data_IF_490488796363
#
_entry.id   IF_490488796363
#
_cell.length_a   1.000
_cell.length_b   1.000
_cell.length_c   1.000
_cell.angle_alpha   90.00
_cell.angle_beta   90.00
_cell.angle_gamma   90.00
#
_symmetry.space_group_name_H-M   'P 1'
#
loop_
_entity.id
_entity.type
_entity.pdbx_description
1 polymer ?
#
# COMPACT_ATOMS: atom_id res chain seq x y z
N UNK A 1 -39.20 43.42 -26.51
CA UNK A 1 -38.31 42.85 -25.86
C UNK A 1 -37.73 43.56 -24.52
N UNK A 2 -37.50 43.43 -23.89
CA UNK A 2 -37.62 44.03 -22.55
C UNK A 2 -36.24 43.03 -22.01
N UNK A 3 -34.99 43.84 -21.01
CA UNK A 3 -33.77 42.99 -20.81
C UNK A 3 -34.24 42.33 -19.61
N UNK A 4 -33.46 41.32 -19.80
CA UNK A 4 -33.17 40.70 -19.04
C UNK A 4 -32.25 40.95 -17.66
N UNK A 5 -32.52 41.60 -16.55
CA UNK A 5 -31.63 41.77 -15.65
C UNK A 5 -30.37 41.04 -15.18
N UNK A 6 -29.41 40.89 -15.06
CA UNK A 6 -28.79 39.61 -14.37
C UNK A 6 -28.83 39.82 -13.06
N UNK A 7 -29.00 37.79 -12.28
CA UNK A 7 -29.05 38.29 -11.17
C UNK A 7 -28.48 38.22 -10.37
N UNK A 8 -27.87 39.77 -9.33
CA UNK A 8 -26.59 39.55 -8.60
C UNK A 8 -26.25 38.36 -7.72
N UNK A 9 -25.40 37.83 -8.00
CA UNK A 9 -24.50 36.71 -7.27
C UNK A 9 -24.41 37.31 -6.15
N UNK A 10 -24.87 36.77 -4.61
CA UNK A 10 -24.58 37.22 -3.21
C UNK A 10 -23.10 36.65 -2.78
N UNK A 11 -22.39 37.67 -2.72
CA UNK A 11 -20.86 37.41 -1.84
C UNK A 11 -20.83 35.87 -1.17
N UNK A 12 -20.30 35.08 -1.55
CA UNK A 12 -20.22 33.80 -0.40
C UNK A 12 -19.53 34.40 0.64
N UNK A 13 -20.14 34.74 1.84
CA UNK A 13 -19.28 35.22 3.53
C UNK A 13 -18.54 34.11 3.73
N UNK A 14 -17.53 34.44 3.37
CA UNK A 14 -15.98 32.84 4.34
C UNK A 14 -16.04 33.45 5.73
N UNK A 15 -17.09 32.80 6.23
CA UNK A 15 -16.29 33.38 7.88
C UNK A 15 -15.04 32.99 8.18
N UNK A 16 -13.97 34.09 8.38
CA UNK A 16 -12.83 33.09 9.12
C UNK A 16 -13.18 31.95 10.17
N UNK A 17 -12.56 31.46 10.46
CA UNK A 17 -12.91 30.32 11.59
C UNK A 17 -11.54 31.13 12.32
N UNK A 18 -12.13 30.84 13.70
CA UNK A 18 -11.01 31.60 14.57
C UNK A 18 -9.89 30.96 14.67
N UNK A 19 -8.72 31.35 14.78
CA UNK A 19 -7.43 30.34 14.84
C UNK A 19 -7.62 29.42 16.24
N UNK A 20 -7.76 29.75 17.29
CA UNK A 20 -8.25 29.31 18.33
C UNK A 20 -9.31 28.05 18.03
N UNK A 21 -10.06 27.93 17.45
CA UNK A 21 -10.78 26.93 17.10
C UNK A 21 -10.54 26.11 16.24
N UNK A 22 -9.45 26.43 15.17
CA UNK A 22 -8.49 25.35 14.64
C UNK A 22 -7.58 24.90 15.18
N UNK A 23 -7.32 25.49 16.19
CA UNK A 23 -6.08 25.22 16.99
C UNK A 23 -6.90 24.13 18.19
N UNK A 24 -7.86 24.44 18.43
CA UNK A 24 -8.60 23.22 19.38
C UNK A 24 -9.34 21.78 18.82
N UNK A 25 -9.89 22.11 17.37
CA UNK A 25 -9.92 21.20 16.36
C UNK A 25 -8.62 20.43 16.55
N UNK A 26 -7.18 20.58 15.85
CA UNK A 26 -6.22 19.46 15.96
C UNK A 26 -6.20 18.88 16.80
N UNK A 27 -5.89 20.08 18.57
CA UNK A 27 -5.21 19.18 19.75
C UNK A 27 -6.65 18.24 19.75
N UNK A 28 -8.04 17.83 19.83
CA UNK A 28 -8.72 17.30 19.84
C UNK A 28 -8.53 16.12 18.85
N UNK A 29 -8.35 16.40 17.41
CA UNK A 29 -8.40 14.83 16.49
C UNK A 29 -6.66 14.27 16.72
N UNK A 30 -5.58 15.35 17.40
CA UNK A 30 -4.48 15.15 17.81
C UNK A 30 -4.52 13.56 19.01
N UNK A 31 -5.35 14.23 19.64
CA UNK A 31 -5.91 13.25 21.07
C UNK A 31 -6.83 12.00 20.70
N UNK A 32 -7.58 12.62 20.04
CA UNK A 32 -8.68 11.24 19.87
C UNK A 32 -8.17 10.11 18.66
N UNK A 33 -7.67 10.45 18.12
CA UNK A 33 -6.75 9.10 17.29
C UNK A 33 -5.72 8.20 18.40
N UNK A 34 -5.05 8.46 19.19
CA UNK A 34 -4.28 7.53 20.08
C UNK A 34 -5.16 7.28 21.16
N UNK A 35 -6.21 7.82 21.25
CA UNK A 35 -7.46 7.34 22.63
C UNK A 35 -8.25 5.99 21.97
N UNK A 36 -8.64 6.47 20.78
CA UNK A 36 -9.23 5.43 20.10
C UNK A 36 -8.10 3.64 19.72
N UNK A 37 -6.85 4.30 19.55
CA UNK A 37 -6.46 3.13 19.31
C UNK A 37 -5.99 2.37 20.82
N UNK A 38 -5.89 2.73 22.33
CA UNK A 38 -5.75 2.42 23.13
C UNK A 38 -7.05 1.28 23.36
N UNK A 39 -8.08 2.16 22.85
CA UNK A 39 -9.51 1.02 23.01
C UNK A 39 -9.46 -0.12 22.21
N UNK A 40 -8.98 0.13 20.86
CA UNK A 40 -9.22 -0.76 19.97
C UNK A 40 -8.30 -2.09 20.32
N UNK A 41 -6.94 -1.18 20.39
CA UNK A 41 -5.76 -2.63 20.36
C UNK A 41 -6.29 -3.54 21.42
N UNK A 42 -6.70 -3.42 22.98
CA UNK A 42 -7.01 -4.83 23.58
C UNK A 42 -7.89 -5.53 23.25
N UNK A 43 -8.56 -5.14 22.29
CA UNK A 43 -10.33 -5.97 21.95
C UNK A 43 -9.41 -7.16 20.79
N UNK A 44 -8.60 -5.86 19.85
CA UNK A 44 -7.61 -6.87 18.51
C UNK A 44 -6.78 -7.57 19.60
N UNK A 45 -6.42 -7.15 20.22
CA UNK A 45 -5.54 -8.37 21.27
C UNK A 45 -6.46 -9.72 21.63
N UNK A 46 -7.14 -9.36 22.58
CA UNK A 46 -8.04 -10.16 22.87
C UNK A 46 -8.64 -11.24 22.19
N UNK A 47 -9.16 -11.23 21.24
CA UNK A 47 -9.73 -11.80 20.20
C UNK A 47 -8.28 -12.69 19.46
N UNK A 48 -7.15 -11.85 18.92
CA UNK A 48 -5.94 -12.67 18.53
C UNK A 48 -5.41 -13.53 19.25
N UNK A 49 -5.51 -13.04 21.02
CA UNK A 49 -5.41 -14.61 21.91
C UNK A 49 -6.24 -15.28 22.29
N UNK A 50 -7.56 -15.00 22.29
CA UNK A 50 -8.57 -16.35 22.39
C UNK A 50 -8.22 -16.91 21.13
N UNK A 51 -8.20 -16.85 19.65
CA UNK A 51 -7.96 -17.65 18.41
C UNK A 51 -6.68 -18.11 18.82
N UNK A 52 -5.78 -17.74 19.17
CA UNK A 52 -4.47 -18.73 19.60
C UNK A 52 -4.64 -20.10 20.34
N UNK A 53 -5.41 -19.84 21.59
CA UNK A 53 -5.78 -20.56 22.78
C UNK A 53 -7.38 -21.65 21.78
N UNK A 54 -7.83 -21.46 21.46
CA UNK A 54 -9.05 -22.02 20.13
C UNK A 54 -8.33 -22.50 18.92
N UNK A 55 -7.05 -22.61 18.70
CA UNK A 55 -6.04 -22.38 17.47
C UNK A 55 -5.73 -23.87 17.29
N UNK A 56 -5.94 -24.77 16.42
CA UNK A 56 -6.00 -26.30 16.37
C UNK A 56 -4.47 -26.29 16.65
N UNK A 57 -4.12 -27.93 17.12
CA UNK A 57 -2.63 -28.19 17.23
C UNK A 57 -1.57 -28.50 15.97
N UNK A 58 -1.99 -28.28 15.03
CA UNK A 58 -2.09 -28.44 13.96
C UNK A 58 -1.47 -27.34 13.07
N UNK A 59 -0.54 -26.94 13.29
CA UNK A 59 0.91 -25.71 12.05
C UNK A 59 -0.03 -25.02 11.12
N UNK A 60 -0.85 -26.06 10.18
CA UNK A 60 -1.67 -25.28 8.98
C UNK A 60 -2.79 -24.55 9.06
N UNK A 61 -3.63 -25.05 10.28
CA UNK A 61 -4.68 -24.88 11.07
C UNK A 61 -4.91 -23.55 11.50
N UNK A 62 -3.73 -23.18 12.49
CA UNK A 62 -2.99 -22.03 13.11
C UNK A 62 -2.57 -20.90 11.81
N UNK A 63 -2.05 -21.55 10.67
CA UNK A 63 -1.77 -20.61 9.45
C UNK A 63 -3.33 -19.93 9.28
N UNK A 64 -4.72 -21.06 8.72
CA UNK A 64 -5.74 -20.91 8.26
C UNK A 64 -6.25 -19.60 9.34
N UNK A 65 -6.20 -20.23 10.81
CA UNK A 65 -7.04 -18.76 11.72
C UNK A 65 -5.75 -17.09 11.37
N UNK A 66 -4.85 -17.45 11.60
CA UNK A 66 -3.95 -16.18 11.65
C UNK A 66 -4.21 -16.10 10.15
N UNK A 67 -4.35 -16.40 8.76
CA UNK A 67 -4.60 -15.35 7.89
C UNK A 67 -5.60 -14.96 7.25
N UNK A 68 -6.78 -15.26 8.17
CA UNK A 68 -7.88 -14.21 8.76
C UNK A 68 -7.51 -12.68 9.35
N UNK A 69 -6.53 -12.66 9.50
CA UNK A 69 -6.70 -11.73 10.22
C UNK A 69 -5.14 -10.92 9.27
N UNK A 70 -4.25 -11.75 8.93
CA UNK A 70 -2.96 -11.61 8.64
C UNK A 70 -3.44 -10.96 6.98
N UNK A 71 -4.34 -11.37 6.09
CA UNK A 71 -4.63 -11.35 4.80
C UNK A 71 -5.25 -10.14 4.54
N UNK A 72 -6.27 -9.03 5.09
CA UNK A 72 -6.03 -7.83 4.92
C UNK A 72 -5.11 -7.01 5.41
N UNK A 73 -4.23 -7.27 6.65
CA UNK A 73 -2.51 -6.85 6.91
C UNK A 73 -1.79 -6.66 5.75
N UNK A 74 -1.94 -7.50 5.01
CA UNK A 74 -0.99 -7.64 3.62
C UNK A 74 -1.64 -7.29 3.02
N UNK A 75 -2.82 -6.76 2.86
CA UNK A 75 -3.38 -6.28 1.50
C UNK A 75 -3.19 -4.38 1.76
N UNK A 76 -3.85 -4.26 3.37
CA UNK A 76 -3.58 -2.86 3.06
C UNK A 76 -2.16 -2.43 3.19
N UNK A 77 -1.07 -3.04 3.58
CA UNK A 77 0.26 -2.84 3.21
C UNK A 77 0.36 -2.72 1.49
N UNK A 78 0.13 -3.63 0.97
CA UNK A 78 0.26 -3.38 -1.03
C UNK A 78 -0.49 -2.16 -0.91
N UNK A 79 -1.53 -1.34 -0.64
CA UNK A 79 -2.28 -0.47 -0.97
C UNK A 79 -1.71 0.87 -0.17
N UNK A 80 -1.01 0.40 1.07
CA UNK A 80 0.53 1.59 1.32
C UNK A 80 1.67 1.66 0.17
N UNK A 81 1.66 0.77 0.41
CA UNK A 81 3.11 0.92 -0.91
C UNK A 81 2.86 1.23 -2.28
N UNK A 82 1.78 1.97 -2.66
CA UNK A 82 1.44 2.72 -3.72
C UNK A 82 2.15 3.85 -3.96
N UNK A 83 2.61 4.42 -4.59
CA UNK A 83 2.87 5.60 -5.61
C UNK A 83 2.33 6.89 -4.61
N UNK A 84 1.97 6.99 -5.00
CA UNK A 84 -0.07 8.08 -3.81
C UNK A 84 -0.86 7.41 -4.59
N UNK A 85 -2.24 8.86 -4.31
CA UNK A 85 -3.36 8.16 -4.10
C UNK A 85 -3.92 8.46 -5.45
N UNK A 86 -3.11 9.44 -6.25
CA UNK A 86 -3.26 10.03 -7.77
C UNK A 86 -2.77 8.85 -8.56
N UNK A 87 -1.44 8.06 -8.07
CA UNK A 87 -0.86 7.23 -9.26
C UNK A 87 -1.00 5.63 -8.17
N UNK A 88 -1.86 5.07 -8.11
CA UNK A 88 -2.11 4.23 -7.24
C UNK A 88 -1.03 2.75 -7.98
N UNK A 89 0.29 3.01 -7.88
CA UNK A 89 1.28 2.16 -8.75
C UNK A 89 2.03 1.90 -7.48
N UNK A 90 2.82 0.32 -7.74
CA UNK A 90 4.04 0.31 -7.34
C UNK A 90 5.33 0.77 -8.25
N UNK A 91 5.96 1.43 -8.08
CA UNK A 91 6.94 1.82 -8.84
C UNK A 91 8.44 1.39 -8.78
N UNK A 92 8.61 0.37 -9.56
CA UNK A 92 9.77 -0.90 -9.30
C UNK A 92 11.21 -0.14 -10.29
N UNK A 93 11.14 0.73 -10.68
CA UNK A 93 12.26 1.28 -12.04
C UNK A 93 11.83 2.19 -13.20
N UNK A 94 12.53 2.92 -12.82
CA UNK A 94 12.57 3.97 -14.18
C UNK A 94 13.90 3.88 -15.31
N UNK A 95 13.40 4.20 -16.10
CA UNK A 95 14.24 4.07 -18.05
C UNK A 95 14.62 5.68 -18.04
N UNK A 96 15.02 5.96 -18.31
CA UNK A 96 15.43 7.07 -18.87
C UNK A 96 15.50 7.15 -20.44
N UNK A 97 15.05 8.49 -21.00
CA UNK A 97 14.70 8.14 -22.58
C UNK A 97 16.50 8.49 -23.40
N UNK A 98 16.57 8.06 -24.28
CA UNK A 98 17.32 7.82 -25.08
C UNK A 98 17.70 9.02 -25.91
N UNK A 99 16.82 10.28 -25.70
CA UNK A 99 16.87 11.78 -26.64
C UNK A 99 16.48 12.33 -25.14
N UNK A 100 17.85 13.73 -25.13
CA UNK A 100 17.02 14.91 -24.13
C UNK A 100 15.95 15.57 -24.59
N UNK A 101 14.95 15.53 -23.67
CA UNK A 101 13.87 16.02 -23.45
C UNK A 101 12.62 15.19 -23.88
N UNK A 102 13.12 14.16 -24.15
CA UNK A 102 11.99 12.86 -23.85
C UNK A 102 11.76 12.29 -22.44
N UNK A 103 9.99 12.36 -22.30
CA UNK A 103 10.23 12.05 -20.64
C UNK A 103 10.32 10.72 -20.09
N UNK A 104 11.12 10.13 -19.25
CA UNK A 104 11.29 8.75 -18.70
C UNK A 104 10.35 7.73 -18.60
N UNK A 105 10.55 6.21 -18.95
CA UNK A 105 9.79 5.28 -18.74
C UNK A 105 9.61 4.66 -17.96
N UNK A 106 8.11 4.99 -17.09
CA UNK A 106 8.29 4.58 -15.95
C UNK A 106 7.49 2.84 -15.62
N UNK A 107 8.10 1.96 -14.85
CA UNK A 107 7.89 0.66 -15.11
C UNK A 107 7.39 0.10 -13.71
N UNK A 108 6.07 -0.50 -13.49
CA UNK A 108 5.82 -1.57 -12.59
C UNK A 108 4.35 -2.26 -12.34
N UNK A 109 3.96 -2.07 -11.30
CA UNK A 109 2.82 -2.86 -11.01
C UNK A 109 1.79 -1.66 -10.71
N UNK A 110 -0.01 -1.78 -11.24
CA UNK A 110 -0.69 -1.07 -10.99
C UNK A 110 -1.71 -1.62 -9.75
N UNK A 111 -2.16 -1.29 -8.79
CA UNK A 111 -2.51 -1.44 -7.53
C UNK A 111 -3.57 -1.07 -7.87
N UNK A 112 -4.74 -0.27 -8.57
CA UNK A 112 -6.07 0.26 -9.18
C UNK A 112 -6.88 -0.51 -8.60
N UNK A 113 -6.73 -1.68 -8.81
CA UNK A 113 -7.95 -3.05 -9.02
C UNK A 113 -7.33 -4.15 -8.32
N UNK A 114 -6.30 -3.66 -7.49
CA UNK A 114 -6.09 -5.14 -6.87
C UNK A 114 -6.75 -5.99 -5.87
N UNK A 115 -7.16 -7.03 -6.25
CA UNK A 115 -8.30 -8.30 -5.50
C UNK A 115 -7.66 -8.50 -4.19
N UNK A 116 -8.52 -9.06 -3.26
CA UNK A 116 -7.75 -9.57 -1.89
C UNK A 116 -7.27 -10.96 -1.70
N UNK A 117 -7.74 -11.47 -2.78
CA UNK A 117 -7.36 -12.93 -3.30
C UNK A 117 -5.77 -13.08 -3.47
N UNK A 118 -5.11 -11.62 -3.83
CA UNK A 118 -3.91 -11.14 -4.32
C UNK A 118 -2.95 -11.99 -2.93
N UNK A 119 -3.53 -11.83 -1.79
CA UNK A 119 -2.92 -12.70 -0.78
C UNK A 119 -3.23 -13.83 -0.76
N UNK A 120 -2.94 -15.30 -0.73
CA UNK A 120 -3.60 -16.53 -0.27
C UNK A 120 -2.07 -17.51 0.37
N UNK A 121 -2.78 -18.58 0.37
CA UNK A 121 -2.18 -19.71 1.96
C UNK A 121 -2.04 -21.09 0.96
N UNK A 122 -0.89 -21.78 0.74
CA UNK A 122 -0.95 -23.01 0.54
C UNK A 122 -0.21 -23.74 1.10
N UNK A 123 -0.29 -24.77 2.25
CA UNK A 123 -0.15 -25.36 3.15
C UNK A 123 0.27 -24.18 4.69
N UNK A 124 1.85 -24.11 4.43
CA UNK A 124 2.47 -22.82 5.41
C UNK A 124 3.06 -21.91 4.91
N UNK A 125 2.37 -21.92 3.24
CA UNK A 125 3.07 -20.98 2.65
C UNK A 125 2.44 -19.86 2.67
N UNK A 126 2.47 -18.53 3.13
CA UNK A 126 1.49 -17.66 2.74
C UNK A 126 1.99 -16.85 1.10
N UNK A 127 1.64 -16.39 0.31
CA UNK A 127 1.99 -16.24 -1.51
C UNK A 127 1.41 -14.60 -1.53
N UNK A 128 2.27 -13.57 -1.68
CA UNK A 128 1.28 -12.79 -2.17
C UNK A 128 1.55 -12.54 -3.33
N UNK A 129 0.48 -13.10 -4.57
CA UNK A 129 0.88 -13.10 -5.67
C UNK A 129 0.67 -11.91 -6.76
N UNK A 130 1.46 -11.38 -7.50
CA UNK A 130 0.99 -9.97 -8.32
C UNK A 130 1.25 -10.56 -9.47
N UNK A 131 0.69 -8.85 -10.11
CA UNK A 131 1.24 -9.41 -11.67
C UNK A 131 2.56 -8.99 -11.90
N UNK A 132 3.08 -9.06 -13.04
CA UNK A 132 4.34 -8.83 -13.62
C UNK A 132 4.27 -7.14 -13.89
N UNK A 133 5.43 -6.55 -13.83
CA UNK A 133 5.56 -5.31 -13.86
C UNK A 133 5.60 -5.03 -15.48
N UNK A 134 5.15 -3.86 -15.83
CA UNK A 134 4.64 -3.01 -16.88
C UNK A 134 5.24 -1.71 -16.76
N UNK A 135 5.01 -1.55 -18.32
CA UNK A 135 5.23 0.15 -18.51
C UNK A 135 3.92 0.66 -18.00
N UNK A 136 4.02 1.46 -16.89
CA UNK A 136 2.81 2.63 -16.36
C UNK A 136 2.74 3.83 -17.51
N UNK A 137 3.83 3.99 -17.63
CA UNK A 137 3.51 5.77 -17.86
C UNK A 137 4.89 6.14 -18.43
N UNK A 138 5.05 7.00 -19.80
CA UNK A 138 6.17 7.88 -20.07
C UNK A 138 6.48 9.52 -19.65
N UNK A 139 6.60 10.13 -18.30
CA UNK A 139 6.65 11.03 -17.59
C UNK A 139 7.71 10.68 -16.17
N UNK A 140 7.84 11.89 -15.98
CA UNK A 140 8.70 12.12 -14.58
C UNK A 140 8.21 12.04 -13.53
N UNK A 141 8.73 10.78 -12.66
CA UNK A 141 8.26 10.60 -10.95
C UNK A 141 8.83 11.71 -10.27
N UNK A 142 7.51 12.32 -9.63
CA UNK A 142 8.10 13.12 -8.63
C UNK A 142 7.38 13.13 -7.12
N UNK A 143 7.63 13.37 -5.93
CA UNK A 143 7.36 13.24 -4.74
C UNK A 143 8.67 12.57 -3.58
N UNK A 144 8.13 11.98 -3.22
CA UNK A 144 8.80 11.67 -1.79
C UNK A 144 9.29 10.29 -1.94
N UNK A 145 8.73 9.83 -2.28
CA UNK A 145 8.53 8.15 -2.64
C UNK A 145 9.85 7.93 -4.01
N UNK A 146 9.80 8.85 -4.81
CA UNK A 146 10.56 8.77 -6.24
C UNK A 146 11.87 8.46 -5.63
N UNK A 147 12.60 9.02 -4.50
CA UNK A 147 13.95 8.98 -3.91
C UNK A 147 14.19 7.71 -3.74
N UNK A 148 13.28 6.70 -3.58
CA UNK A 148 13.69 5.09 -3.07
C UNK A 148 13.45 4.58 -4.59
N UNK A 149 13.17 5.09 -5.85
CA UNK A 149 12.86 4.25 -7.00
C UNK A 149 14.39 4.20 -7.50
N UNK A 150 14.63 3.42 -8.52
CA UNK A 150 16.01 3.35 -9.28
C UNK A 150 15.92 3.72 -10.72
N UNK A 151 16.56 4.44 -11.07
CA UNK A 151 16.57 5.21 -12.25
C UNK A 151 17.92 4.48 -13.53
N UNK A 152 18.01 3.76 -14.59
CA UNK A 152 18.41 3.44 -15.31
C UNK A 152 18.37 4.17 -16.36
N UNK A 153 19.83 4.46 -16.79
CA UNK A 153 20.50 4.86 -18.42
C UNK A 153 19.35 4.58 -19.40
N UNK A 154 19.23 5.06 -20.15
CA UNK A 154 19.10 4.84 -21.73
C UNK A 154 19.83 3.72 -21.84
N UNK A 155 19.39 2.28 -23.12
CA UNK A 155 20.24 1.46 -23.64
C UNK A 155 21.28 0.90 -22.27
N UNK A 156 20.82 0.67 -20.72
CA UNK A 156 21.81 0.41 -19.73
C UNK A 156 21.17 -1.10 -19.62
N UNK A 157 21.94 -2.25 -19.14
CA UNK A 157 21.30 -3.43 -18.95
C UNK A 157 20.76 -3.07 -17.63
N UNK A 158 19.14 -3.46 -17.52
CA UNK A 158 17.94 -3.20 -16.49
C UNK A 158 18.12 -4.36 -16.35
N UNK A 159 18.14 -4.74 -15.05
CA UNK A 159 17.85 -6.55 -14.16
C UNK A 159 16.13 -6.43 -14.61
N UNK A 160 16.34 -8.10 -15.04
CA UNK A 160 14.70 -8.01 -14.95
C UNK A 160 13.43 -7.43 -14.04
N UNK A 161 12.64 -6.81 -14.41
CA UNK A 161 11.51 -6.05 -13.72
C UNK A 161 11.12 -6.74 -12.60
N UNK A 162 10.86 -8.10 -12.78
CA UNK A 162 10.09 -9.31 -11.77
C UNK A 162 10.94 -9.18 -10.75
N UNK A 163 12.50 -9.80 -10.76
CA UNK A 163 13.80 -9.19 -10.03
C UNK A 163 12.91 -8.32 -9.26
N UNK A 164 13.27 -7.32 -9.90
CA UNK A 164 13.61 -5.91 -8.74
C UNK A 164 12.31 -5.63 -8.36
N UNK A 165 10.77 -6.09 -8.76
CA UNK A 165 10.00 -6.09 -8.27
C UNK A 165 9.94 -7.05 -6.58
N UNK A 166 9.85 -8.74 -6.86
CA UNK A 166 10.46 -9.13 -5.93
C UNK A 166 10.89 -9.24 -4.67
N UNK A 167 12.05 -8.55 -5.17
CA UNK A 167 13.70 -8.10 -3.87
C UNK A 167 13.16 -6.83 -3.53
N UNK A 168 12.37 -5.96 -3.82
CA UNK A 168 11.92 -4.45 -3.06
C UNK A 168 10.31 -5.13 -2.28
N UNK A 169 9.38 -5.57 -2.62
CA UNK A 169 8.32 -6.58 -2.34
C UNK A 169 9.01 -6.84 -0.75
N UNK A 170 10.37 -7.84 -1.15
CA UNK A 170 10.11 -8.89 0.03
C UNK A 170 11.01 -8.10 1.09
N UNK A 171 11.51 -7.38 1.02
CA UNK A 171 12.27 -6.44 1.92
C UNK A 171 11.19 -5.35 2.29
N UNK A 172 10.44 -4.87 1.67
CA UNK A 172 8.52 -4.48 2.40
C UNK A 172 7.99 -5.26 3.41
N UNK A 173 7.93 -6.39 2.79
CA UNK A 173 7.48 -7.43 4.03
C UNK A 173 8.21 -8.25 5.31
N UNK A 174 9.36 -7.94 5.13
CA UNK A 174 10.11 -8.22 6.00
C UNK A 174 9.57 -8.13 7.40
N UNK A 175 9.26 -7.48 7.96
CA UNK A 175 8.52 -7.51 9.56
C UNK A 175 7.71 -8.02 9.56
N UNK A 176 6.19 -7.92 8.38
CA UNK A 176 5.48 -9.11 8.40
C UNK A 176 5.88 -10.51 8.07
N UNK A 177 6.88 -10.80 7.42
CA UNK A 177 7.23 -12.42 7.18
C UNK A 177 7.77 -13.07 8.52
N UNK A 178 8.28 -11.97 9.36
CA UNK A 178 9.08 -12.04 11.05
C UNK A 178 8.12 -12.67 11.70
N UNK A 179 7.30 -11.84 11.43
CA UNK A 179 5.75 -11.85 12.35
C UNK A 179 5.29 -13.28 12.41
N UNK A 180 4.68 -13.59 11.32
CA UNK A 180 4.35 -14.83 10.45
C UNK A 180 5.15 -16.14 11.43
N UNK A 181 6.63 -15.77 10.96
CA UNK A 181 7.42 -17.24 11.76
C UNK A 181 7.29 -17.08 13.02
N UNK A 182 7.43 -16.32 13.87
CA UNK A 182 7.68 -15.64 15.05
C UNK A 182 5.87 -16.34 15.95
N UNK A 183 4.44 -16.14 15.09
CA UNK A 183 3.80 -16.55 15.93
C UNK A 183 3.10 -18.55 15.16
N UNK A 184 4.51 -18.66 13.94
CA UNK A 184 4.04 -20.15 13.29
C UNK A 184 5.41 -20.77 12.88
N UNK A 185 6.25 -21.33 13.39
CA UNK A 185 7.35 -21.01 13.17
C UNK A 185 8.03 -21.61 12.33
N UNK A 186 7.15 -22.69 11.75
CA UNK A 186 7.46 -23.28 9.95
C UNK A 186 6.99 -22.74 9.04
N UNK A 187 6.05 -21.69 9.37
CA UNK A 187 5.38 -20.75 7.99
C UNK A 187 6.21 -19.95 8.18
N UNK A 188 6.01 -19.13 6.30
CA UNK A 188 7.17 -18.23 5.65
C UNK A 188 6.07 -17.49 4.88
N UNK A 189 6.57 -16.27 4.47
CA UNK A 189 5.67 -15.60 3.48
C UNK A 189 6.67 -15.38 2.18
N UNK A 190 5.84 -15.27 0.69
CA UNK A 190 6.91 -15.43 -0.51
C UNK A 190 6.19 -13.74 -1.30
N UNK A 191 6.82 -13.32 -1.95
CA UNK A 191 6.34 -12.72 -3.06
C UNK A 191 6.54 -13.69 -4.25
N UNK A 192 5.19 -13.78 -4.98
CA UNK A 192 5.58 -14.36 -6.38
C UNK A 192 4.99 -13.00 -7.32
N UNK A 193 6.25 -12.75 -8.35
CA UNK A 193 5.58 -11.97 -9.29
C UNK A 193 5.03 -12.62 -10.83
N UNK A 194 4.44 -12.37 -11.42
CA UNK A 194 3.53 -12.54 -12.72
C UNK A 194 2.81 -13.47 -12.50
N UNK A 195 1.86 -14.32 -11.55
CA UNK A 195 1.57 -15.20 -10.84
C UNK A 195 -0.23 -14.84 -11.29
N UNK A 196 -0.62 -13.60 -11.32
CA UNK A 196 -1.81 -13.42 -11.35
C UNK A 196 -2.28 -13.78 -13.31
N UNK A 197 -3.11 -14.25 -13.55
CA UNK A 197 -3.22 -14.09 -15.11
C UNK A 197 -4.71 -13.48 -15.13
#
# INVERSE_FOLDING_TARGET
MSPVEPAAEAPLTIRRASGIGVLTAIVVVGLAVPTYYLWVVPRLKQEADRLRVEAPGEPVERLGVWFRFGQPQIHTALVRARFSAARPWYVTHVVQAAEAGEPPTIYGIDFTDLPVDVVQHVGLEVRVVLPAPTVLAHDVLVGDKALGVPVYAAGAEVPDPRLIAKLRLERYFEGMAEAVAKDIPTAYLVVVIGGLR
#
